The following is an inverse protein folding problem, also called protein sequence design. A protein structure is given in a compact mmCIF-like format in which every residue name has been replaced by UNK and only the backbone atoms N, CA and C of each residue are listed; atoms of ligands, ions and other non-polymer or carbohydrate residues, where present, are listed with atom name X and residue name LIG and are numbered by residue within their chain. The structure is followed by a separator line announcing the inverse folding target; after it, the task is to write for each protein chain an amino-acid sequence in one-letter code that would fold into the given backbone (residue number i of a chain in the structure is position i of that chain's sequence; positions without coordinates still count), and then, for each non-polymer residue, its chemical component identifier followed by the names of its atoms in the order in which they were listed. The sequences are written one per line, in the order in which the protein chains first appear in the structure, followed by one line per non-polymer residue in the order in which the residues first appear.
data_IF_857540592108
#
_entry.id   IF_857540592108
#
_cell.length_a   1.000
_cell.length_b   1.000
_cell.length_c   1.000
_cell.angle_alpha   90.00
_cell.angle_beta   90.00
_cell.angle_gamma   90.00
#
_symmetry.space_group_name_H-M   'P 1'
#
loop_
_entity.id
_entity.type
_entity.pdbx_description
1 polymer ?
#
# COMPACT_ATOMS: atom_id res chain seq x y z
N UNK A 1 3.38 39.91 -0.25
CA UNK A 1 3.66 40.08 -1.30
C UNK A 1 4.78 38.63 -0.89
N UNK A 2 5.82 39.00 -0.46
CA UNK A 2 6.97 38.16 -0.05
C UNK A 2 6.45 36.58 -0.31
N UNK A 3 5.69 36.36 1.08
CA UNK A 3 5.49 35.08 1.05
C UNK A 3 4.51 34.30 -0.02
N UNK A 4 3.93 34.63 -0.55
CA UNK A 4 3.44 34.21 -1.83
C UNK A 4 3.91 33.70 -2.84
N UNK A 5 5.69 33.90 -2.95
CA UNK A 5 6.51 33.64 -3.72
C UNK A 5 7.22 31.78 -3.25
N UNK A 6 7.84 32.27 -2.17
CA UNK A 6 8.58 31.19 -1.38
C UNK A 6 7.19 29.46 -1.36
N UNK A 7 6.04 29.79 -1.57
CA UNK A 7 5.11 28.46 -1.68
C UNK A 7 4.97 28.22 -3.32
N UNK A 8 5.07 28.77 -4.06
CA UNK A 8 5.35 28.67 -5.25
C UNK A 8 6.31 27.87 -5.82
N UNK A 9 7.88 27.76 -5.14
CA UNK A 9 8.76 26.89 -5.08
C UNK A 9 8.68 26.07 -4.26
N UNK A 10 8.28 25.26 -3.51
CA UNK A 10 7.92 24.12 -2.62
C UNK A 10 7.10 23.58 -3.56
N UNK A 11 5.69 24.28 -4.36
CA UNK A 11 4.96 23.56 -5.00
C UNK A 11 5.62 22.97 -6.00
N UNK A 12 7.07 23.17 -6.91
CA UNK A 12 7.47 22.53 -7.75
C UNK A 12 8.23 21.40 -7.13
N UNK A 13 8.87 22.42 -5.87
CA UNK A 13 9.99 20.76 -5.63
C UNK A 13 9.74 19.72 -5.43
N UNK A 14 7.93 19.49 -4.22
CA UNK A 14 7.47 18.30 -4.00
C UNK A 14 6.72 17.28 -4.75
N UNK A 15 6.51 17.99 -6.45
CA UNK A 15 6.69 16.53 -6.83
C UNK A 15 7.73 16.36 -7.86
N UNK A 16 8.56 17.40 -8.00
CA UNK A 16 10.10 17.05 -8.54
C UNK A 16 10.39 16.00 -7.62
N UNK A 17 10.27 16.32 -6.14
CA UNK A 17 11.33 14.93 -5.33
C UNK A 17 10.63 13.71 -5.34
N UNK A 18 8.79 13.76 -5.18
CA UNK A 18 8.46 12.48 -5.67
C UNK A 18 8.48 11.56 -7.05
N UNK A 19 8.71 12.42 -7.82
CA UNK A 19 8.47 12.04 -9.19
C UNK A 19 10.62 11.86 -9.36
N UNK A 20 11.00 12.67 -8.72
CA UNK A 20 12.54 11.68 -8.88
C UNK A 20 13.10 10.99 -7.83
N UNK A 21 12.07 10.50 -6.85
CA UNK A 21 11.90 9.62 -6.13
C UNK A 21 11.44 8.32 -7.06
N UNK A 22 10.35 8.37 -7.69
CA UNK A 22 9.91 7.54 -8.54
C UNK A 22 10.49 7.48 -9.66
N UNK A 23 11.22 8.53 -10.28
CA UNK A 23 12.15 8.08 -11.77
C UNK A 23 13.39 7.64 -11.14
N UNK A 24 13.73 8.11 -10.36
CA UNK A 24 15.02 7.13 -9.48
C UNK A 24 14.84 6.00 -9.08
N UNK A 25 13.83 5.52 -8.45
CA UNK A 25 13.15 4.17 -8.60
C UNK A 25 12.83 3.87 -9.96
N UNK A 26 12.49 4.02 -10.50
CA UNK A 26 12.89 3.83 -12.21
C UNK A 26 13.60 3.35 -12.80
N UNK A 27 14.92 4.40 -12.33
CA UNK A 27 16.42 4.20 -13.44
C UNK A 27 17.26 2.98 -12.30
N UNK A 28 16.82 2.84 -10.79
CA UNK A 28 17.32 1.60 -10.63
C UNK A 28 16.94 -0.18 -11.12
N UNK A 29 15.37 0.36 -11.46
CA UNK A 29 15.02 -0.76 -12.03
C UNK A 29 15.21 -0.75 -13.62
N UNK A 30 15.70 0.20 -14.20
CA UNK A 30 16.32 0.81 -15.92
C UNK A 30 18.08 -0.10 -16.38
N UNK A 31 18.61 0.61 -15.11
CA UNK A 31 20.16 0.03 -15.11
C UNK A 31 20.18 -1.25 -14.77
N UNK A 32 19.09 -1.51 -14.29
CA UNK A 32 19.45 -3.54 -14.38
C UNK A 32 18.92 -4.07 -15.35
N UNK A 33 18.28 -3.01 -16.13
CA UNK A 33 17.79 -3.78 -17.75
C UNK A 33 18.37 -3.47 -18.53
N UNK A 34 19.68 -2.94 -18.60
CA UNK A 34 20.34 -2.21 -19.55
C UNK A 34 21.95 -2.94 -19.85
N UNK A 35 21.91 -4.62 -19.22
CA UNK A 35 22.74 -5.31 -19.20
C UNK A 35 22.48 -6.31 -20.32
N UNK A 36 21.43 -6.56 -21.59
CA UNK A 36 21.11 -7.47 -22.59
C UNK A 36 21.03 -6.36 -23.57
N UNK A 37 21.38 -7.58 -24.99
CA UNK A 37 21.89 -7.36 -26.26
C UNK A 37 20.41 -6.68 -26.81
N UNK A 38 21.02 -5.14 -27.40
CA UNK A 38 19.63 -4.41 -28.03
C UNK A 38 19.38 -4.60 -29.36
N UNK A 39 19.22 -5.71 -29.82
CA UNK A 39 18.97 -6.33 -31.11
C UNK A 39 17.50 -7.10 -30.83
N UNK A 40 17.26 -7.46 -29.26
CA UNK A 40 16.14 -8.42 -29.03
C UNK A 40 14.53 -7.20 -28.37
N UNK A 41 15.39 -5.88 -28.50
CA UNK A 41 13.94 -4.87 -27.91
C UNK A 41 12.83 -4.05 -29.06
N UNK A 42 13.36 -5.06 -30.59
CA UNK A 42 11.85 -4.42 -31.31
C UNK A 42 10.49 -5.52 -31.47
N UNK A 43 11.29 -7.08 -31.21
CA UNK A 43 10.21 -7.93 -31.05
C UNK A 43 9.45 -7.83 -29.83
N UNK A 44 9.96 -7.10 -29.04
CA UNK A 44 9.27 -7.16 -27.58
C UNK A 44 8.16 -5.73 -26.97
N UNK A 45 7.84 -4.89 -27.57
CA UNK A 45 7.08 -3.82 -27.69
C UNK A 45 5.15 -4.91 -27.94
N UNK A 46 5.58 -5.44 -28.81
CA UNK A 46 3.62 -6.32 -29.22
C UNK A 46 3.47 -7.06 -27.73
N UNK A 47 4.62 -7.84 -27.16
CA UNK A 47 4.12 -8.71 -26.76
C UNK A 47 4.14 -8.57 -24.68
N UNK A 48 4.44 -7.10 -24.42
CA UNK A 48 4.75 -6.14 -23.15
C UNK A 48 3.33 -6.21 -22.37
N UNK A 49 2.47 -7.11 -22.64
CA UNK A 49 1.21 -7.61 -21.52
C UNK A 49 1.03 -8.86 -21.18
N UNK A 50 2.10 -9.97 -21.45
CA UNK A 50 2.06 -11.05 -20.84
C UNK A 50 3.44 -11.40 -20.19
N UNK A 51 4.77 -10.82 -20.33
CA UNK A 51 5.67 -11.14 -19.85
C UNK A 51 6.18 -10.93 -18.79
N UNK A 52 5.58 -11.05 -17.09
CA UNK A 52 6.16 -10.89 -16.73
C UNK A 52 7.51 -10.75 -16.01
N UNK A 53 8.28 -9.80 -14.80
CA UNK A 53 9.41 -9.66 -14.76
C UNK A 53 9.43 -11.06 -14.38
N UNK A 54 10.94 -11.61 -15.05
CA UNK A 54 11.69 -12.56 -14.85
C UNK A 54 12.60 -12.59 -13.72
N UNK A 55 11.79 -12.71 -12.40
CA UNK A 55 12.65 -13.27 -11.41
C UNK A 55 13.79 -14.21 -11.81
N UNK A 56 14.73 -14.15 -11.68
CA UNK A 56 15.89 -15.16 -12.21
C UNK A 56 15.55 -16.27 -11.53
N UNK A 57 15.24 -17.13 -11.95
CA UNK A 57 15.13 -18.40 -11.64
C UNK A 57 16.39 -19.09 -10.92
N UNK A 58 17.21 -18.54 -9.81
CA UNK A 58 18.27 -19.05 -9.67
C UNK A 58 18.67 -20.35 -9.15
N UNK A 59 18.44 -21.37 -10.17
CA UNK A 59 18.60 -22.85 -9.76
C UNK A 59 20.09 -23.19 -9.55
N UNK A 60 20.46 -22.90 -7.70
CA UNK A 60 21.56 -23.66 -7.47
C UNK A 60 21.76 -22.82 -6.32
N UNK A 61 22.20 -23.21 -4.83
CA UNK A 61 22.49 -23.01 -3.50
C UNK A 61 21.94 -24.32 -2.60
N UNK A 62 23.44 -25.29 -2.84
CA UNK A 62 25.31 -24.66 -1.77
C UNK A 62 24.09 -24.64 -0.09
N UNK A 63 24.62 -25.47 1.06
CA UNK A 63 23.94 -25.97 1.87
C UNK A 63 24.40 -25.59 3.14
N UNK A 64 24.89 -23.88 3.08
CA UNK A 64 25.47 -23.77 4.22
C UNK A 64 25.31 -21.96 4.31
N UNK A 65 24.00 -21.55 5.32
CA UNK A 65 24.11 -20.13 5.56
C UNK A 65 22.33 -19.89 4.84
N UNK A 66 21.57 -19.52 5.90
CA UNK A 66 20.34 -19.84 5.54
C UNK A 66 19.95 -18.04 5.16
N UNK A 67 20.14 -17.70 4.19
CA UNK A 67 20.03 -16.64 3.23
C UNK A 67 18.56 -16.50 3.03
N UNK A 68 17.35 -16.64 3.44
CA UNK A 68 15.96 -17.11 3.63
C UNK A 68 15.58 -16.29 2.70
N UNK A 69 15.78 -17.15 1.19
CA UNK A 69 15.25 -16.16 -0.03
C UNK A 69 13.63 -16.33 0.52
N UNK A 70 13.02 -15.09 -0.52
CA UNK A 70 11.63 -15.08 -0.61
C UNK A 70 11.28 -16.57 -1.89
N UNK A 71 10.30 -17.55 -1.14
CA UNK A 71 9.49 -18.16 -1.91
C UNK A 71 8.58 -17.93 -2.51
N UNK A 72 8.88 -17.70 -4.03
CA UNK A 72 7.75 -17.32 -4.68
C UNK A 72 7.57 -18.65 -5.42
N UNK A 73 6.16 -19.33 -5.11
CA UNK A 73 5.18 -20.19 -5.20
C UNK A 73 4.48 -20.22 -5.96
N UNK A 74 4.50 -20.70 -6.95
CA UNK A 74 4.08 -20.70 -8.75
C UNK A 74 3.36 -18.64 -9.22
N UNK A 75 4.23 -17.77 -8.74
CA UNK A 75 4.07 -16.90 -8.82
C UNK A 75 3.61 -15.89 -7.92
N UNK A 76 2.92 -16.90 -6.74
CA UNK A 76 2.95 -16.30 -5.53
C UNK A 76 3.53 -15.75 -4.22
N UNK A 77 3.95 -14.76 -3.30
CA UNK A 77 4.88 -14.86 -2.44
C UNK A 77 4.40 -15.42 -1.55
N UNK A 78 4.86 -16.80 -1.23
CA UNK A 78 4.59 -17.33 0.30
C UNK A 78 5.32 -16.72 1.52
N UNK A 79 5.99 -16.65 1.24
CA UNK A 79 7.03 -15.61 2.30
C UNK A 79 7.47 -14.62 1.94
N UNK A 80 7.60 -13.17 2.64
CA UNK A 80 7.84 -11.56 2.89
C UNK A 80 9.15 -11.76 3.61
N UNK A 81 9.92 -10.70 3.63
CA UNK A 81 10.95 -10.44 3.98
C UNK A 81 10.54 -8.92 4.66
N UNK A 82 10.97 -8.36 5.69
CA UNK A 82 10.74 -7.38 6.47
C UNK A 82 11.05 -6.02 5.44
N UNK A 83 12.34 -6.52 4.85
CA UNK A 83 12.61 -5.05 3.37
C UNK A 83 11.63 -4.94 2.87
N UNK A 84 10.49 -5.62 2.31
CA UNK A 84 9.45 -5.60 1.30
C UNK A 84 8.35 -5.13 2.02
N UNK A 85 8.01 -5.09 3.38
CA UNK A 85 6.79 -4.24 4.02
C UNK A 85 7.62 -2.93 3.74
N UNK A 86 8.40 -2.25 4.18
CA UNK A 86 8.85 -1.29 4.22
C UNK A 86 8.57 0.00 3.04
N UNK A 87 8.60 -0.46 1.70
CA UNK A 87 8.40 0.25 0.75
C UNK A 87 6.47 0.58 0.14
N UNK A 88 6.02 -0.59 0.83
CA UNK A 88 4.68 -0.54 0.80
C UNK A 88 4.04 0.51 1.99
N UNK A 89 4.85 0.29 2.55
CA UNK A 89 4.99 1.56 4.03
C UNK A 89 5.13 3.29 3.46
N UNK A 90 6.66 3.21 2.74
CA UNK A 90 6.61 4.17 2.55
C UNK A 90 5.53 5.07 1.38
N UNK A 91 5.48 4.24 0.53
CA UNK A 91 4.07 4.64 -1.01
C UNK A 91 3.27 5.37 0.14
N UNK A 92 2.61 4.12 0.90
CA UNK A 92 1.45 4.61 1.72
C UNK A 92 1.01 5.87 2.45
N UNK A 93 2.55 5.98 3.40
CA UNK A 93 2.93 7.24 3.93
C UNK A 93 2.98 8.71 3.41
N UNK A 94 3.17 8.19 1.82
CA UNK A 94 3.52 9.34 1.31
C UNK A 94 2.00 10.17 0.36
N UNK A 95 1.42 9.16 0.13
CA UNK A 95 -0.27 9.61 -0.29
C UNK A 95 -0.80 10.44 1.11
N UNK A 96 -0.90 10.05 2.53
CA UNK A 96 -1.07 10.86 3.37
C UNK A 96 -0.28 11.81 3.60
N UNK A 97 0.83 11.89 3.71
CA UNK A 97 1.56 13.35 3.78
C UNK A 97 1.21 14.53 2.82
N UNK A 98 1.06 14.06 1.53
CA UNK A 98 0.39 14.70 0.43
C UNK A 98 -1.30 15.23 0.46
N UNK A 99 -1.79 14.32 1.11
CA UNK A 99 -2.81 15.24 1.62
C UNK A 99 -2.98 15.74 2.70
N UNK A 100 -2.50 15.85 3.96
CA UNK A 100 -1.79 16.55 4.88
C UNK A 100 -1.53 17.87 4.71
N UNK A 101 -0.55 18.01 3.97
CA UNK A 101 0.05 19.37 3.33
C UNK A 101 -1.06 20.19 2.78
N UNK A 102 -1.54 19.34 2.20
CA UNK A 102 -2.80 19.84 0.94
C UNK A 102 -4.00 20.40 2.34
N UNK A 103 -4.66 19.74 3.26
CA UNK A 103 -5.32 19.96 4.47
C UNK A 103 -4.98 21.03 5.55
N UNK A 104 -3.54 21.18 5.63
CA UNK A 104 -2.80 22.13 6.48
C UNK A 104 -2.92 23.66 6.01
N UNK A 105 -3.17 23.87 4.73
CA UNK A 105 -3.19 24.92 4.25
C UNK A 105 -4.41 25.78 3.62
N UNK A 106 -5.76 25.10 4.19
CA UNK A 106 -6.75 25.31 3.35
C UNK A 106 -7.80 25.54 5.21
N UNK A 107 -8.13 26.97 4.82
CA UNK A 107 -9.50 27.28 5.77
C UNK A 107 -10.46 27.13 5.07
N UNK A 108 -11.12 26.31 5.33
CA UNK A 108 -12.67 25.69 4.80
C UNK A 108 -13.62 26.85 5.40
N UNK A 109 -13.76 28.24 4.64
CA UNK A 109 -15.10 28.76 5.01
C UNK A 109 -16.10 27.88 4.75
N UNK A 110 -16.60 27.32 5.93
CA UNK A 110 -17.91 25.91 6.07
C UNK A 110 -19.14 27.73 5.63
N UNK A 111 -19.88 27.65 4.49
CA UNK A 111 -21.11 28.28 4.38
C UNK A 111 -21.19 30.25 4.61
N UNK A 112 -19.57 30.32 4.82
CA UNK A 112 -19.36 32.24 4.63
C UNK A 112 -19.29 32.13 5.58
N UNK A 113 -18.89 31.51 7.43
CA UNK A 113 -18.35 31.50 8.13
C UNK A 113 -16.97 30.90 8.62
N UNK A 114 -16.10 31.91 8.26
CA UNK A 114 -14.82 30.73 9.16
C UNK A 114 -14.70 31.22 10.60
N UNK A 115 -15.29 30.07 11.26
CA UNK A 115 -15.53 29.91 12.53
C UNK A 115 -13.88 29.53 12.86
N UNK A 116 -13.63 30.67 13.49
CA UNK A 116 -11.86 30.80 13.83
C UNK A 116 -12.03 30.02 15.70
N UNK A 117 -12.38 29.06 15.84
CA UNK A 117 -12.33 28.49 17.43
C UNK A 117 -11.54 29.34 18.38
N UNK A 118 -10.17 29.29 17.46
CA UNK A 118 -8.75 30.07 18.31
C UNK A 118 -9.04 31.49 18.60
N UNK A 119 -10.07 32.42 17.81
CA UNK A 119 -10.36 33.64 18.21
C UNK A 119 -11.80 33.74 18.84
N UNK A 120 -12.56 32.61 18.79
CA UNK A 120 -13.62 32.82 19.79
C UNK A 120 -13.34 32.53 21.25
N UNK A 121 -12.40 31.57 21.54
CA UNK A 121 -11.83 30.74 22.71
C UNK A 121 -10.88 31.97 23.26
N UNK A 122 -10.12 33.39 22.86
CA UNK A 122 -9.27 34.05 23.07
C UNK A 122 -7.58 33.41 23.00
N UNK A 123 -7.31 32.57 22.43
CA UNK A 123 -6.21 32.31 22.25
C UNK A 123 -5.91 32.31 20.66
N UNK A 124 -4.96 33.91 20.75
CA UNK A 124 -5.07 34.63 19.84
C UNK A 124 -3.79 33.96 19.58
N UNK A 125 -3.08 32.77 19.57
CA UNK A 125 -1.65 32.29 19.23
C UNK A 125 -2.07 30.84 18.97
N UNK A 126 -2.99 30.28 19.15
CA UNK A 126 -3.80 28.75 18.43
C UNK A 126 -4.60 29.26 18.12
N UNK A 127 -4.09 29.45 16.74
CA UNK A 127 -4.98 28.56 15.20
C UNK A 127 -5.20 27.17 15.19
N UNK A 128 -5.89 27.10 15.93
CA UNK A 128 -6.76 25.16 16.10
C UNK A 128 -7.52 25.09 14.54
N UNK A 129 -6.61 25.29 13.86
CA UNK A 129 -7.37 25.26 12.15
C UNK A 129 -8.00 24.23 12.05
N UNK A 130 -9.39 24.03 11.65
CA UNK A 130 -9.94 22.55 11.59
C UNK A 130 -9.24 21.30 10.68
N UNK A 131 -8.02 21.85 10.38
CA UNK A 131 -7.20 20.59 9.31
C UNK A 131 -6.30 19.89 10.72
N UNK A 132 -6.07 20.63 11.88
CA UNK A 132 -5.49 20.25 13.23
C UNK A 132 -6.70 19.27 14.03
N UNK A 133 -8.01 19.39 13.88
CA UNK A 133 -8.57 19.00 14.25
C UNK A 133 -8.72 17.17 13.66
N UNK A 134 -9.27 17.79 12.06
CA UNK A 134 -9.74 16.36 10.94
C UNK A 134 -8.69 15.67 11.16
N UNK A 135 -7.42 16.11 11.07
CA UNK A 135 -6.13 15.11 11.15
C UNK A 135 -6.05 13.85 12.45
N UNK A 136 -6.08 14.27 13.76
CA UNK A 136 -5.84 13.00 14.25
C UNK A 136 -7.39 12.16 14.18
N UNK A 137 -8.41 13.00 13.88
CA UNK A 137 -9.57 11.97 13.36
C UNK A 137 -9.47 10.93 12.27
N UNK A 138 -8.97 11.58 11.36
CA UNK A 138 -8.34 10.95 10.06
C UNK A 138 -7.69 9.75 10.42
N UNK A 139 -6.79 9.91 11.04
CA UNK A 139 -5.56 9.15 11.61
C UNK A 139 -6.29 8.19 12.47
N UNK A 140 -7.06 8.77 13.37
CA UNK A 140 -7.55 7.55 13.97
C UNK A 140 -8.54 6.48 13.74
N UNK A 141 -9.41 7.21 12.43
CA UNK A 141 -10.75 6.32 11.84
C UNK A 141 -9.44 5.57 10.86
N UNK A 142 -8.48 6.09 10.07
CA UNK A 142 -7.53 5.19 9.12
C UNK A 142 -6.49 4.25 10.16
N UNK A 143 -6.81 4.08 11.87
CA UNK A 143 -6.02 3.48 12.58
C UNK A 143 -6.54 2.52 12.87
N UNK A 144 -7.80 2.11 13.15
CA UNK A 144 -9.05 1.74 13.53
C UNK A 144 -9.33 0.76 12.31
N UNK A 145 -9.27 1.07 11.06
CA UNK A 145 -9.62 0.23 9.97
C UNK A 145 -7.87 -0.92 9.88
N UNK A 146 -7.09 -0.28 9.44
CA UNK A 146 -5.68 -0.81 9.00
C UNK A 146 -4.67 -1.52 10.71
N UNK A 147 -4.96 -1.12 11.67
CA UNK A 147 -3.99 -1.16 12.70
C UNK A 147 -5.06 -2.42 13.52
N UNK A 148 -5.58 -2.99 13.11
CA UNK A 148 -6.63 -4.27 14.26
C UNK A 148 -7.59 -4.35 14.21
N UNK A 149 -8.17 -3.56 13.86
CA UNK A 149 -9.96 -3.12 13.50
C UNK A 149 -10.35 -4.39 12.06
N UNK A 150 -11.44 -3.16 11.25
CA UNK A 150 -11.90 -3.60 10.55
C UNK A 150 -11.53 -4.83 9.11
N UNK A 151 -10.05 -4.27 8.49
CA UNK A 151 -9.50 -4.50 7.51
C UNK A 151 -8.84 -5.96 8.12
N UNK A 152 -8.60 -6.26 9.08
CA UNK A 152 -7.84 -7.42 9.64
C UNK A 152 -8.87 -8.41 9.92
N UNK A 153 -10.14 -8.16 10.34
CA UNK A 153 -11.34 -8.97 10.88
C UNK A 153 -11.97 -9.44 8.76
N UNK A 154 -12.06 -8.36 8.33
CA UNK A 154 -12.62 -8.48 6.77
C UNK A 154 -12.14 -9.30 5.76
N UNK A 155 -10.33 -9.47 5.78
CA UNK A 155 -9.70 -9.59 5.34
C UNK A 155 -8.37 -10.72 5.40
N UNK A 156 -7.66 -10.07 6.56
CA UNK A 156 -6.40 -10.69 6.90
C UNK A 156 -6.45 -11.71 7.67
N UNK A 157 -7.92 -12.19 8.13
CA UNK A 157 -7.94 -13.65 8.70
C UNK A 157 -8.28 -14.58 7.66
N UNK A 158 -8.40 -14.63 6.65
CA UNK A 158 -8.69 -15.10 5.55
C UNK A 158 -7.63 -15.66 4.51
N UNK A 159 -6.33 -14.77 5.04
CA UNK A 159 -5.14 -15.10 4.17
C UNK A 159 -4.62 -15.97 5.08
N UNK A 160 -3.98 -17.16 3.82
CA UNK A 160 -3.08 -18.44 4.30
C UNK A 160 -1.79 -17.34 5.48
N UNK A 161 -1.30 -17.03 4.98
CA UNK A 161 -0.20 -16.32 5.76
C UNK A 161 -0.18 -15.37 7.44
N UNK A 162 -1.63 -15.38 7.65
CA UNK A 162 -2.22 -15.19 9.04
C UNK A 162 -2.16 -16.30 9.67
N UNK A 163 -2.04 -17.68 9.04
CA UNK A 163 -2.04 -18.54 9.98
C UNK A 163 -0.55 -18.74 10.16
N UNK A 164 0.26 -19.07 9.14
CA UNK A 164 1.36 -19.62 8.89
C UNK A 164 2.38 -19.01 8.97
N UNK A 165 2.40 -18.01 8.82
CA UNK A 165 3.88 -17.37 8.86
C UNK A 165 4.63 -16.92 10.31
N UNK A 166 3.77 -16.99 11.29
CA UNK A 166 4.37 -16.73 12.16
C UNK A 166 4.75 -17.49 12.87
N UNK A 167 4.44 -18.82 12.46
CA UNK A 167 5.22 -20.21 13.21
C UNK A 167 6.29 -20.18 12.27
N UNK A 168 6.92 -19.96 10.77
CA UNK A 168 8.62 -19.57 10.13
C UNK A 168 8.75 -18.47 10.97
N UNK A 169 8.35 -17.42 11.37
CA UNK A 169 8.92 -16.45 12.05
C UNK A 169 9.54 -16.45 13.65
N UNK A 170 9.31 -17.75 14.36
CA UNK A 170 8.77 -18.35 15.94
C UNK A 170 8.16 -17.65 16.40
N UNK A 171 7.28 -16.45 16.57
CA UNK A 171 5.86 -16.07 16.89
C UNK A 171 4.81 -16.30 16.25
N UNK A 172 4.17 -17.49 17.06
CA UNK A 172 2.46 -18.07 16.22
C UNK A 172 1.75 -17.37 16.91
N UNK A 173 1.79 -16.26 17.69
CA UNK A 173 0.97 -15.02 18.06
C UNK A 173 0.99 -13.44 16.75
N UNK A 174 1.97 -13.42 16.00
CA UNK A 174 2.09 -12.98 15.22
C UNK A 174 2.25 -13.06 13.95
N UNK A 175 1.91 -12.51 12.89
CA UNK A 175 1.00 -12.94 11.44
C UNK A 175 2.18 -12.10 10.76
N UNK A 176 2.42 -12.44 9.19
CA UNK A 176 4.02 -11.82 8.78
C UNK A 176 3.62 -11.77 6.99
N UNK A 177 3.32 -10.43 6.83
CA UNK A 177 2.75 -10.33 5.10
C UNK A 177 3.06 -9.01 4.91
N UNK A 178 2.89 -8.71 3.05
CA UNK A 178 3.51 -7.57 2.61
C UNK A 178 3.03 -6.18 3.54
N UNK A 179 1.66 -6.18 3.49
CA UNK A 179 0.69 -4.92 4.17
C UNK A 179 0.59 -5.07 5.57
N UNK A 180 1.43 -5.98 6.57
CA UNK A 180 0.73 -6.35 8.04
C UNK A 180 2.50 -6.98 8.80
N UNK A 181 3.35 -6.22 8.34
CA UNK A 181 4.84 -7.06 9.08
C UNK A 181 4.68 -7.31 10.90
N UNK A 182 4.68 -8.56 11.24
CA UNK A 182 4.44 -8.88 12.88
C UNK A 182 3.42 -8.17 13.55
N UNK A 183 2.27 -8.33 12.93
CA UNK A 183 1.44 -7.69 13.57
C UNK A 183 0.57 -8.76 14.50
N UNK A 184 0.01 -9.50 15.29
CA UNK A 184 -0.87 -9.39 16.03
C UNK A 184 -1.65 -10.20 15.74
N UNK A 185 -2.12 -11.28 15.72
CA UNK A 185 -3.19 -12.56 15.42
C UNK A 185 -4.25 -12.07 16.51
N UNK A 186 -5.09 -11.15 16.19
CA UNK A 186 -6.35 -10.59 16.80
C UNK A 186 -7.30 -11.63 16.88
N UNK A 187 -7.64 -12.54 15.55
CA UNK A 187 -9.34 -13.12 15.16
C UNK A 187 -8.30 -14.19 14.99
N UNK A 188 -9.73 -15.50 15.01
CA UNK A 188 -9.20 -16.47 14.60
C UNK A 188 -9.30 -16.88 12.82
N UNK A 189 -8.27 -17.61 12.54
CA UNK A 189 -7.94 -17.77 10.88
C UNK A 189 -9.37 -18.16 10.31
N UNK A 190 -9.73 -17.86 9.25
CA UNK A 190 -10.74 -18.71 8.64
C UNK A 190 -10.44 -18.93 6.99
N UNK A 191 -10.46 -19.81 6.68
CA UNK A 191 -9.82 -20.45 5.37
C UNK A 191 -11.13 -19.90 4.17
N UNK A 192 -12.14 -19.97 4.62
CA UNK A 192 -13.18 -19.39 3.65
C UNK A 192 -13.02 -18.50 3.03
N UNK A 193 -13.76 -17.92 1.88
CA UNK A 193 -13.62 -16.82 1.03
C UNK A 193 -14.53 -15.82 1.47
N UNK A 194 -13.59 -14.36 1.68
CA UNK A 194 -14.41 -13.83 2.44
C UNK A 194 -16.18 -12.94 1.40
N UNK A 195 -17.20 -13.04 2.25
CA UNK A 195 -18.35 -12.82 2.50
C UNK A 195 -18.22 -11.50 1.50
N UNK A 196 -19.61 -11.55 0.48
CA UNK A 196 -20.12 -9.66 -0.49
C UNK A 196 -19.91 -8.87 0.94
N UNK A 197 -20.26 -8.75 2.13
CA UNK A 197 -20.80 -7.84 2.77
C UNK A 197 -19.40 -7.68 2.98
N UNK A 198 -18.63 -8.60 3.54
CA UNK A 198 -16.63 -8.30 3.72
C UNK A 198 -16.12 -7.03 2.67
N UNK A 199 -16.59 -7.41 1.29
CA UNK A 199 -16.17 -6.97 0.38
C UNK A 199 -16.32 -5.57 0.51
N UNK A 200 -17.68 -5.42 0.17
CA UNK A 200 -18.46 -3.95 0.68
C UNK A 200 -17.96 -3.04 1.14
N UNK A 201 -17.51 -3.65 2.91
CA UNK A 201 -17.04 -2.92 3.89
C UNK A 201 -15.62 -2.50 3.88
N UNK A 202 -15.33 -3.40 3.25
CA UNK A 202 -13.65 -3.38 2.65
C UNK A 202 -13.73 -1.93 1.59
N UNK A 203 -14.08 -1.96 0.42
CA UNK A 203 -14.46 -0.84 -0.02
C UNK A 203 -14.60 0.42 -0.15
N UNK A 204 -16.14 0.09 0.61
CA UNK A 204 -16.57 1.82 1.00
C UNK A 204 -16.02 1.96 2.18
N UNK A 205 -15.23 1.47 3.13
CA UNK A 205 -14.59 2.02 4.58
C UNK A 205 -13.22 1.91 3.99
N UNK A 206 -12.64 0.82 3.36
CA UNK A 206 -11.08 0.42 2.74
C UNK A 206 -10.83 2.20 1.98
N UNK A 207 -11.36 1.86 0.95
CA UNK A 207 -10.69 2.73 -0.52
C UNK A 207 -11.61 4.40 -0.22
N UNK A 208 -13.45 4.00 0.11
CA UNK A 208 -14.20 5.25 0.05
C UNK A 208 -13.61 5.84 1.52
N UNK A 209 -13.41 5.78 2.63
CA UNK A 209 -13.02 6.92 3.40
C UNK A 209 -11.97 7.05 3.74
N UNK A 210 -10.75 6.03 2.96
CA UNK A 210 -9.10 6.63 2.83
C UNK A 210 -9.21 7.50 1.62
N UNK A 211 -9.65 7.48 0.13
CA UNK A 211 -9.36 8.38 -0.55
C UNK A 211 -10.41 9.05 -0.86
N UNK A 212 -11.83 8.78 -0.78
CA UNK A 212 -12.85 9.78 -1.25
C UNK A 212 -12.76 11.25 0.00
N UNK A 213 -12.83 10.81 0.99
CA UNK A 213 -12.41 11.94 1.92
C UNK A 213 -11.29 12.82 2.32
N UNK A 214 -10.13 12.65 1.81
CA UNK A 214 -8.88 13.53 1.31
C UNK A 214 -9.57 14.14 -0.09
N UNK A 215 -10.32 13.64 -0.73
CA UNK A 215 -10.36 14.42 -1.95
C UNK A 215 -11.71 15.02 -2.22
N UNK A 216 -12.95 14.80 -1.35
CA UNK A 216 -14.29 15.81 -0.74
C UNK A 216 -13.26 17.34 -0.21
N UNK A 217 -12.21 16.88 0.87
CA UNK A 217 -11.62 18.11 1.43
C UNK A 217 -10.83 18.46 1.01
N UNK A 218 -10.28 18.42 -0.30
CA UNK A 218 -8.92 18.97 -1.25
C UNK A 218 -9.69 19.59 -2.75
N UNK A 219 -11.42 19.65 -2.40
CA UNK A 219 -12.30 19.84 -4.08
C UNK A 219 -12.22 21.26 -4.09
N UNK A 220 -11.93 22.18 -3.10
CA UNK A 220 -11.81 23.95 -3.49
C UNK A 220 -10.35 23.86 -3.85
N UNK A 221 -9.46 23.03 -3.88
CA UNK A 221 -7.79 23.04 -4.17
C UNK A 221 -7.72 22.44 -5.24
N UNK A 222 -7.78 22.85 -6.48
CA UNK A 222 -7.84 22.00 -7.91
C UNK A 222 -6.46 21.53 -7.73
N UNK A 223 -5.29 22.16 -7.40
CA UNK A 223 -3.45 22.08 -7.07
C UNK A 223 -3.47 20.95 -6.14
N UNK A 224 -3.99 21.15 -5.37
CA UNK A 224 -3.51 20.09 -4.60
C UNK A 224 -4.33 18.55 -4.72
N UNK A 225 -5.66 18.61 -5.21
CA UNK A 225 -6.64 17.69 -5.42
C UNK A 225 -6.08 16.73 -6.50
N UNK A 226 -5.04 17.71 -7.67
CA UNK A 226 -4.56 16.86 -8.52
C UNK A 226 -3.45 15.79 -8.39
N UNK A 227 -2.33 16.67 -7.34
CA UNK A 227 -1.47 16.08 -6.95
C UNK A 227 -1.84 15.29 -6.03
N UNK A 228 -2.86 14.91 -5.58
CA UNK A 228 -3.19 13.52 -4.44
C UNK A 228 -3.78 12.90 -5.52
N UNK A 229 -4.17 13.35 -6.40
CA UNK A 229 -4.96 11.86 -7.51
C UNK A 229 -3.69 11.33 -7.77
N UNK A 230 -3.18 12.16 -8.82
CA UNK A 230 -1.67 11.51 -9.19
C UNK A 230 -1.27 10.47 -8.25
N UNK A 231 -0.69 10.81 -7.00
CA UNK A 231 -0.35 10.36 -6.17
C UNK A 231 -0.58 8.71 -5.57
N UNK A 232 -2.32 9.17 -5.67
CA UNK A 232 -2.90 7.77 -5.53
C UNK A 232 -3.29 6.69 -6.23
N UNK A 233 -3.58 7.38 -7.75
CA UNK A 233 -3.52 6.82 -8.59
C UNK A 233 -1.90 5.75 -9.22
N UNK A 234 -1.06 6.23 -8.44
CA UNK A 234 0.55 5.99 -8.63
C UNK A 234 0.80 4.93 -7.53
N UNK A 235 -0.05 5.45 -6.67
CA UNK A 235 -0.03 4.03 -5.09
C UNK A 235 -0.74 2.82 -5.52
N UNK A 236 -2.03 3.22 -6.16
CA UNK A 236 -2.86 2.07 -6.74
C UNK A 236 -2.70 0.89 -7.76
N UNK A 237 -1.61 2.02 -8.86
CA UNK A 237 -1.38 0.91 -9.77
C UNK A 237 0.39 0.36 -9.44
N UNK A 238 1.14 0.78 -8.59
CA UNK A 238 2.00 0.17 -7.91
C UNK A 238 1.13 -1.19 -6.98
N UNK A 239 0.80 -0.96 -6.18
CA UNK A 239 0.03 -1.85 -5.20
C UNK A 239 -0.59 -3.21 -6.12
N UNK A 240 -1.39 -2.76 -7.31
CA UNK A 240 -1.61 -4.03 -8.03
C UNK A 240 -0.65 -4.87 -8.77
N UNK A 241 0.36 -4.03 -9.37
CA UNK A 241 0.93 -4.70 -9.96
C UNK A 241 1.81 -5.31 -9.44
N UNK A 242 2.37 -4.83 -8.15
CA UNK A 242 3.78 -5.54 -7.12
C UNK A 242 3.17 -6.36 -5.88
N UNK A 243 2.13 -6.02 -5.55
CA UNK A 243 1.76 -6.88 -4.60
C UNK A 243 0.23 -7.46 -4.96
N UNK A 244 -0.52 -7.49 -5.50
CA UNK A 244 -1.88 -8.18 -5.75
C UNK A 244 -1.73 -8.90 -6.61
N UNK A 245 -1.01 -9.15 -7.66
CA UNK A 245 -0.35 -10.30 -8.66
C UNK A 245 -0.05 -11.17 -7.85
N UNK A 246 0.50 -11.24 -6.83
CA UNK A 246 1.51 -12.41 -6.11
C UNK A 246 0.94 -12.57 -4.76
N UNK A 247 0.06 -11.61 -4.33
CA UNK A 247 -0.44 -11.78 -2.91
C UNK A 247 -1.74 -13.23 -2.72
N UNK A 248 -1.07 -14.21 -1.43
CA UNK A 248 -2.44 -15.27 -1.07
C UNK A 248 -3.50 -14.81 -0.73
N UNK A 249 -3.94 -14.02 -0.49
CA UNK A 249 -5.37 -13.33 -0.19
C UNK A 249 -6.58 -13.32 -1.22
N UNK A 250 -6.36 -14.83 -1.78
CA UNK A 250 -7.47 -14.76 -3.00
C UNK A 250 -8.96 -14.37 -2.39
N UNK A 251 -9.38 -13.69 -1.48
CA UNK A 251 -10.50 -13.61 -0.91
C UNK A 251 -10.50 -11.78 -1.22
N UNK A 252 -9.46 -11.22 -1.60
CA UNK A 252 -9.28 -9.90 -1.53
C UNK A 252 -9.74 -9.63 -2.80
N UNK A 253 -10.34 -8.18 -3.05
CA UNK A 253 -11.49 -7.63 -4.28
C UNK A 253 -9.71 -7.15 -5.41
N UNK A 254 -9.19 -7.11 -5.04
CA UNK A 254 -7.57 -6.26 -5.50
C UNK A 254 -6.94 -6.93 -5.80
N UNK A 255 -7.15 -8.46 -5.58
CA UNK A 255 -6.18 -9.26 -5.79
C UNK A 255 -5.95 -10.11 -7.22
N UNK A 256 -5.37 -10.38 -8.00
CA UNK A 256 -4.94 -10.33 -9.22
C UNK A 256 -4.32 -11.52 -9.89
N UNK A 257 -4.04 -12.67 -9.07
CA UNK A 257 -3.57 -13.68 -9.10
C UNK A 257 -4.67 -14.47 -10.26
N UNK A 258 -4.15 -15.30 -10.96
CA UNK A 258 -4.60 -15.84 -11.91
C UNK A 258 -5.13 -17.17 -11.45
N UNK A 259 -6.52 -17.68 -11.58
CA UNK A 259 -6.68 -19.00 -11.27
C UNK A 259 -5.87 -20.21 -11.41
N UNK A 260 -5.44 -20.48 -12.31
CA UNK A 260 -4.55 -21.43 -12.38
C UNK A 260 -3.37 -21.24 -11.46
N UNK A 261 -2.94 -20.08 -11.15
CA UNK A 261 -1.67 -19.93 -10.28
C UNK A 261 -2.58 -19.79 -8.87
N UNK A 262 -3.27 -19.49 -8.80
CA UNK A 262 -4.22 -20.06 -7.35
C UNK A 262 -4.38 -21.49 -7.13
N UNK A 263 -5.03 -22.52 -8.21
CA UNK A 263 -5.19 -23.49 -7.63
C UNK A 263 -3.92 -24.59 -7.40
N UNK A 264 -3.06 -24.24 -8.37
CA UNK A 264 -1.86 -24.67 -8.19
C UNK A 264 -1.18 -24.77 -6.96
N UNK A 265 -1.38 -22.84 -6.10
CA UNK A 265 -0.83 -22.47 -4.72
C UNK A 265 -1.43 -23.59 -3.42
N UNK A 266 -3.29 -23.57 -4.08
CA UNK A 266 -3.81 -23.92 -3.17
C UNK A 266 -3.40 -25.51 -2.36
N UNK A 267 -3.40 -26.32 -3.85
CA UNK A 267 -2.60 -27.75 -3.51
C UNK A 267 -1.53 -27.87 -2.79
N UNK A 268 -0.35 -27.14 -3.25
CA UNK A 268 1.00 -27.21 -2.62
C UNK A 268 0.53 -26.56 -1.39
N UNK A 269 0.09 -25.94 -1.12
CA UNK A 269 -0.43 -25.42 0.40
C UNK A 269 -1.23 -27.04 1.27
N UNK A 270 -2.37 -27.69 0.25
CA UNK A 270 -2.82 -28.62 1.17
C UNK A 270 -1.59 -29.90 1.36
N UNK A 271 -0.89 -29.81 0.53
CA UNK A 271 0.22 -30.84 0.26
C UNK A 271 1.54 -30.60 2.15
N UNK A 272 1.01 -29.47 2.12
CA UNK A 272 2.41 -28.28 2.97
C UNK A 272 3.79 -28.48 2.61
N UNK A 273 4.07 -28.91 1.32
CA UNK A 273 5.07 -27.97 0.71
C UNK A 273 5.38 -26.62 0.75
N UNK A 274 4.42 -25.62 1.01
CA UNK A 274 4.29 -24.54 0.73
C UNK A 274 5.06 -24.31 2.62
N UNK A 275 4.13 -23.88 3.35
CA UNK A 275 4.19 -24.32 5.04
C UNK A 275 4.34 -25.93 5.34
N UNK A 276 5.35 -26.13 6.09
CA UNK A 276 5.54 -27.21 6.37
C UNK A 276 4.27 -27.84 6.93
N UNK A 277 4.59 -29.55 7.01
CA UNK A 277 3.49 -30.05 7.84
C UNK A 277 3.01 -29.53 9.24
N UNK A 278 2.46 -28.33 10.09
CA UNK A 278 2.32 -28.26 10.77
C UNK A 278 1.31 -28.46 11.93
#
# INVERSE_FOLDING_TARGET
MILSLRIRECFVLIPLFTLKFFLEGFELILIESDNKNPESLISSCVSFSQTGFLFQKSDKMSDSGIEERQTICCGIHARYNGKDARWFGTISFTTMIVAYIGMTGSSIAYLGLSFDIGSFLGFDSFVLSESMIMIPILLLVSMLFFAGGIEWYVLCRHCPCYEYSGKEHGNEKRFYCLANWASPKVFKYDATPVNTAGRVVFLVWGIGIAFLFPFLYLWDRIEWLLAYFLVTVAFLTTLRHWSCSSCPNFGCVLNCVTKEQREKFMKLLETGEIYGNS
#
